data_IF_577827155626
#
_entry.id   IF_577827155626
#
_cell.length_a   1.000
_cell.length_b   1.000
_cell.length_c   1.000
_cell.angle_alpha   90.00
_cell.angle_beta   90.00
_cell.angle_gamma   90.00
#
_symmetry.space_group_name_H-M   'P 1'
#
loop_
_entity.id
_entity.type
_entity.pdbx_description
1 polymer ?
#
# COMPACT_ATOMS: atom_id res chain seq x y z
N UNK A 1 -21.00 82.61 80.19
CA UNK A 1 -21.31 82.00 78.88
C UNK A 1 -19.79 81.26 78.69
N UNK A 2 -20.45 80.55 78.08
CA UNK A 2 -19.46 78.76 78.69
C UNK A 2 -18.74 78.65 77.43
N UNK A 3 -17.30 78.27 77.57
CA UNK A 3 -16.16 77.45 76.75
C UNK A 3 -17.48 76.27 76.54
N UNK A 4 -16.54 75.67 74.60
CA UNK A 4 -16.89 74.66 73.91
C UNK A 4 -15.81 74.44 73.38
N UNK A 5 -14.92 72.80 73.49
CA UNK A 5 -13.93 72.43 73.17
C UNK A 5 -14.01 71.67 71.98
N UNK A 6 -13.58 71.87 71.21
CA UNK A 6 -13.09 71.39 69.59
C UNK A 6 -12.22 69.89 70.02
N UNK A 7 -13.02 69.08 69.67
CA UNK A 7 -12.57 67.49 69.33
C UNK A 7 -11.78 67.53 67.97
N UNK A 8 -10.77 66.65 67.92
CA UNK A 8 -9.79 66.48 66.46
C UNK A 8 -10.30 64.88 66.72
N UNK A 9 -11.11 64.61 65.54
CA UNK A 9 -11.57 62.91 65.38
C UNK A 9 -9.79 62.67 64.35
N UNK A 10 -9.32 61.31 64.90
CA UNK A 10 -7.99 60.98 64.08
C UNK A 10 -8.72 59.87 63.47
N UNK A 11 -8.16 59.95 62.32
CA UNK A 11 -9.00 58.58 61.19
C UNK A 11 -7.83 57.72 61.22
N UNK A 12 -7.79 56.44 61.97
CA UNK A 12 -6.95 55.13 61.43
C UNK A 12 -7.37 54.48 59.84
N UNK A 13 -6.51 55.07 59.05
CA UNK A 13 -6.83 53.82 57.99
C UNK A 13 -5.45 52.76 58.05
N UNK A 14 -6.32 52.08 58.38
CA UNK A 14 -5.67 50.53 57.84
C UNK A 14 -5.63 49.89 56.34
N UNK A 15 -4.04 50.47 55.94
CA UNK A 15 -3.99 49.51 54.38
C UNK A 15 -3.64 47.67 54.69
N UNK A 16 -5.03 46.98 54.09
CA UNK A 16 -4.85 45.84 53.52
C UNK A 16 -3.68 45.57 52.37
N UNK A 17 -2.82 45.26 52.61
CA UNK A 17 -2.21 44.59 51.68
C UNK A 17 -2.85 43.60 51.28
N UNK A 18 -3.63 43.46 50.32
CA UNK A 18 -3.94 41.70 49.79
C UNK A 18 -2.71 41.33 48.61
N UNK A 19 -2.18 40.39 49.39
CA UNK A 19 -1.24 39.61 48.89
C UNK A 19 -1.75 38.91 47.47
N UNK A 20 -1.03 39.69 47.09
CA UNK A 20 -1.43 39.30 45.40
C UNK A 20 -0.74 37.78 45.05
N UNK A 21 -1.21 36.91 44.95
CA UNK A 21 -0.64 35.13 44.49
C UNK A 21 -0.87 35.60 42.94
N UNK A 22 0.62 36.04 42.98
CA UNK A 22 1.06 35.29 41.42
C UNK A 22 0.71 34.49 41.30
N UNK A 23 -0.14 34.15 40.43
CA UNK A 23 -0.78 32.80 40.10
C UNK A 23 1.13 31.84 39.95
N UNK A 24 1.40 30.54 40.39
CA UNK A 24 2.85 30.46 39.96
C UNK A 24 2.46 30.03 38.08
N UNK A 25 3.25 30.13 37.38
CA UNK A 25 3.10 29.78 35.93
C UNK A 25 2.30 27.84 35.98
N UNK A 26 1.75 27.75 35.81
CA UNK A 26 1.17 26.06 35.40
C UNK A 26 1.98 25.98 34.31
N UNK A 27 3.38 24.75 34.92
CA UNK A 27 4.08 23.80 33.29
C UNK A 27 3.14 23.55 32.36
N UNK A 28 3.39 24.94 31.38
CA UNK A 28 3.25 24.09 30.32
C UNK A 28 3.27 22.85 30.19
N UNK A 29 2.16 22.17 29.43
CA UNK A 29 2.10 20.43 29.46
C UNK A 29 3.18 20.67 27.98
N UNK A 30 3.89 19.55 27.82
CA UNK A 30 5.16 19.71 26.32
C UNK A 30 3.85 19.16 25.53
N UNK A 31 4.07 19.64 24.28
CA UNK A 31 3.19 19.07 23.25
C UNK A 31 3.62 17.47 22.64
N UNK A 32 2.39 16.99 22.58
CA UNK A 32 2.42 15.48 21.93
C UNK A 32 2.86 15.96 20.37
N UNK A 33 4.00 15.95 20.16
CA UNK A 33 4.44 16.49 18.80
C UNK A 33 5.53 15.46 17.85
N UNK A 34 5.70 14.28 18.07
CA UNK A 34 6.83 13.38 17.73
C UNK A 34 5.75 12.16 17.47
N UNK A 35 6.08 11.42 16.44
CA UNK A 35 5.42 9.92 16.13
C UNK A 35 7.17 8.90 16.14
N UNK A 36 7.12 8.02 16.86
CA UNK A 36 8.08 6.50 15.98
C UNK A 36 7.27 5.42 15.87
N UNK A 37 7.67 5.64 14.43
CA UNK A 37 7.58 4.78 13.29
C UNK A 37 8.18 3.48 13.50
N UNK A 38 7.28 2.00 13.92
CA UNK A 38 8.21 0.50 13.75
C UNK A 38 8.05 0.23 12.09
N UNK A 39 8.71 -0.19 10.94
CA UNK A 39 8.17 -0.93 9.78
C UNK A 39 8.51 -2.47 9.75
N UNK A 40 7.80 -2.42 9.02
CA UNK A 40 7.55 -4.46 8.39
C UNK A 40 7.69 -4.76 7.34
N UNK A 41 8.14 -5.48 6.40
CA UNK A 41 7.62 -5.55 5.23
C UNK A 41 7.81 -4.60 3.89
N UNK A 42 7.74 -3.08 4.61
CA UNK A 42 8.23 -2.29 3.22
C UNK A 42 9.60 -2.38 2.45
N UNK A 43 9.74 -1.91 1.37
CA UNK A 43 10.61 -1.79 0.09
C UNK A 43 11.23 -0.40 -0.07
N UNK A 44 12.58 -0.36 -0.84
CA UNK A 44 12.98 0.91 -1.13
C UNK A 44 12.25 1.18 -2.23
N UNK A 45 11.74 2.40 -2.56
CA UNK A 45 11.10 2.84 -3.57
C UNK A 45 11.49 3.43 -4.94
N UNK A 46 11.09 2.93 -5.93
CA UNK A 46 11.72 3.30 -7.09
C UNK A 46 11.14 4.26 -8.18
N UNK A 47 11.45 5.00 -9.36
CA UNK A 47 10.53 5.65 -10.16
C UNK A 47 10.00 6.93 -9.58
N UNK A 48 11.17 8.11 -8.84
CA UNK A 48 10.59 8.93 -8.34
C UNK A 48 9.22 8.78 -7.35
N UNK A 49 8.90 7.74 -6.52
CA UNK A 49 8.21 7.77 -5.42
C UNK A 49 8.88 7.89 -4.07
N UNK A 50 8.29 8.25 -2.94
CA UNK A 50 8.81 8.73 -1.78
C UNK A 50 7.40 8.06 -1.02
N UNK A 51 7.78 7.65 0.38
CA UNK A 51 7.05 7.49 1.52
C UNK A 51 6.73 8.98 1.96
N UNK A 52 5.18 9.26 2.34
CA UNK A 52 4.70 10.13 3.30
C UNK A 52 3.74 9.34 4.41
N UNK A 53 4.36 9.94 5.62
CA UNK A 53 3.82 9.78 6.95
C UNK A 53 2.94 10.63 7.17
N UNK A 54 1.54 10.28 7.27
CA UNK A 54 0.50 10.99 7.46
C UNK A 54 -0.35 11.03 9.08
N UNK A 55 -1.05 11.72 9.56
CA UNK A 55 -2.00 12.02 10.83
C UNK A 55 -2.63 12.91 10.58
N UNK A 56 -4.31 12.56 11.35
CA UNK A 56 -5.72 12.90 10.88
C UNK A 56 -5.74 13.32 12.18
N UNK A 57 -6.05 14.24 12.20
CA UNK A 57 -6.83 14.78 13.90
C UNK A 57 -8.16 15.57 13.48
N UNK A 58 -8.84 15.18 13.77
CA UNK A 58 -10.46 16.23 13.60
C UNK A 58 -10.63 16.58 11.96
N UNK A 59 -10.44 15.71 11.67
CA UNK A 59 -10.79 15.52 9.95
C UNK A 59 -9.65 16.10 9.18
N UNK A 60 -8.63 16.91 10.14
CA UNK A 60 -7.55 17.46 9.72
C UNK A 60 -6.60 16.86 9.11
N UNK A 61 -5.81 16.48 8.16
CA UNK A 61 -4.73 15.42 7.75
C UNK A 61 -3.85 16.78 8.06
N UNK A 62 -2.35 16.13 8.12
CA UNK A 62 -0.78 16.76 9.02
C UNK A 62 -0.21 15.94 8.29
N UNK A 63 1.12 16.16 7.68
CA UNK A 63 2.12 15.94 7.24
C UNK A 63 2.95 15.70 7.95
N UNK A 64 3.72 14.20 8.61
CA UNK A 64 4.31 14.05 9.62
C UNK A 64 6.06 13.96 9.20
N UNK A 65 5.94 13.64 7.69
CA UNK A 65 6.98 13.98 7.09
C UNK A 65 7.31 12.14 5.81
N UNK A 66 8.10 13.01 4.62
CA UNK A 66 8.59 12.27 3.57
C UNK A 66 9.94 11.32 4.12
N UNK A 67 9.74 10.12 3.75
CA UNK A 67 11.21 9.41 4.10
C UNK A 67 11.42 8.27 3.06
N UNK A 68 12.75 7.67 2.80
CA UNK A 68 13.16 6.87 2.12
C UNK A 68 13.84 5.67 3.29
N UNK A 69 13.20 4.30 2.38
CA UNK A 69 13.79 3.18 3.34
C UNK A 69 15.19 2.50 2.18
N UNK A 70 16.17 1.94 3.10
CA UNK A 70 17.38 1.41 1.78
C UNK A 70 16.84 -0.28 2.27
N UNK A 71 17.27 -0.89 1.47
CA UNK A 71 17.48 -2.36 1.49
C UNK A 71 17.11 -3.13 2.85
N UNK A 72 17.89 -2.79 3.83
CA UNK A 72 18.00 -3.59 5.24
C UNK A 72 17.03 -2.71 6.04
N UNK A 73 15.72 -1.73 5.88
CA UNK A 73 14.89 -0.92 6.04
C UNK A 73 15.47 0.08 6.70
N UNK A 74 16.52 0.48 7.07
CA UNK A 74 16.87 1.94 7.42
C UNK A 74 15.87 3.51 6.97
N UNK A 75 16.15 4.00 7.85
CA UNK A 75 15.42 5.60 7.38
C UNK A 75 16.08 6.66 6.86
N UNK A 76 15.74 7.09 5.97
CA UNK A 76 16.40 8.54 5.38
C UNK A 76 15.05 9.77 4.86
N UNK A 77 15.96 10.88 5.22
CA UNK A 77 15.22 11.96 4.71
C UNK A 77 15.25 11.83 3.17
N UNK A 78 16.37 11.73 2.48
CA UNK A 78 15.98 11.87 1.10
C UNK A 78 16.55 10.20 0.47
N UNK A 79 16.43 11.07 -0.97
CA UNK A 79 16.76 9.37 -1.59
C UNK A 79 18.47 9.14 -2.37
N UNK A 80 18.58 9.97 -1.80
CA UNK A 80 20.54 9.38 -1.51
C UNK A 80 21.26 8.83 -0.39
N UNK A 81 20.02 8.60 0.49
CA UNK A 81 20.46 7.98 1.87
C UNK A 81 21.40 8.63 2.66
N UNK A 82 21.06 9.96 2.30
CA UNK A 82 21.83 11.09 3.28
C UNK A 82 20.18 11.50 4.63
N UNK A 83 20.96 12.12 5.82
CA UNK A 83 20.13 12.44 6.49
C UNK A 83 19.34 11.28 7.56
N UNK A 84 20.33 9.85 7.61
CA UNK A 84 19.43 9.06 8.70
C UNK A 84 18.17 9.75 9.81
N UNK A 85 17.26 8.91 10.09
CA UNK A 85 16.21 8.62 10.99
C UNK A 85 16.15 8.59 11.86
N UNK A 86 16.89 8.82 12.79
CA UNK A 86 17.58 7.78 14.36
C UNK A 86 15.74 7.44 14.84
N UNK A 87 16.07 5.97 15.19
CA UNK A 87 14.71 5.42 15.32
C UNK A 87 13.08 5.92 14.75
N UNK A 88 13.69 5.97 13.59
CA UNK A 88 12.38 6.71 12.56
C UNK A 88 11.72 7.60 13.39
N UNK A 89 12.05 8.66 13.98
CA UNK A 89 11.77 10.03 14.73
C UNK A 89 10.96 10.88 13.78
N UNK A 90 9.48 11.08 13.64
CA UNK A 90 9.71 12.31 12.99
C UNK A 90 8.51 13.12 14.35
N UNK A 91 9.40 14.81 13.61
CA UNK A 91 8.45 15.76 14.55
C UNK A 91 7.63 16.45 13.72
N UNK A 92 6.27 17.05 14.65
CA UNK A 92 5.57 17.45 13.61
C UNK A 92 5.05 18.85 14.35
N UNK A 93 4.79 20.10 13.73
CA UNK A 93 4.09 20.92 14.39
C UNK A 93 3.48 21.46 14.97
N UNK A 94 2.45 20.91 14.99
CA UNK A 94 1.31 20.80 16.08
C UNK A 94 1.17 19.59 16.93
N UNK A 95 0.39 19.50 17.89
CA UNK A 95 0.32 18.51 18.57
C UNK A 95 -0.63 17.61 18.06
N UNK A 96 -0.19 16.09 18.43
CA UNK A 96 -1.32 15.32 17.46
C UNK A 96 -1.63 14.03 18.70
N UNK A 97 -1.69 14.89 20.26
CA UNK A 97 -1.71 13.63 21.42
C UNK A 97 -3.24 13.17 20.98
N UNK A 98 -4.14 13.37 20.59
CA UNK A 98 -5.12 13.10 20.30
C UNK A 98 -6.06 12.74 18.98
N UNK A 99 -4.61 12.73 17.99
CA UNK A 99 -5.05 12.29 17.28
C UNK A 99 -5.38 10.78 16.56
N UNK A 100 -6.68 10.70 15.38
CA UNK A 100 -7.29 9.69 15.30
C UNK A 100 -7.15 8.67 14.12
N UNK A 101 -6.22 8.97 13.42
CA UNK A 101 -5.67 8.11 12.43
C UNK A 101 -4.36 8.12 12.04
N UNK A 102 -3.39 7.50 11.32
CA UNK A 102 -2.21 7.80 10.80
C UNK A 102 -2.41 6.59 9.75
N UNK A 103 -1.74 6.72 8.87
CA UNK A 103 -1.05 6.43 7.48
C UNK A 103 0.00 6.80 6.35
N UNK A 104 -0.06 5.78 5.50
CA UNK A 104 1.26 6.38 4.69
C UNK A 104 0.87 6.06 3.44
N UNK A 105 1.18 6.96 2.38
CA UNK A 105 1.18 7.12 1.09
C UNK A 105 2.20 6.99 0.30
N UNK A 106 2.20 6.63 -1.22
CA UNK A 106 3.17 6.92 -2.16
C UNK A 106 3.04 8.17 -2.51
N UNK A 107 3.56 8.79 -2.76
CA UNK A 107 4.18 10.00 -3.36
C UNK A 107 5.11 10.39 -4.48
N UNK A 108 4.67 11.50 -5.19
CA UNK A 108 5.63 12.06 -5.97
C UNK A 108 6.75 12.26 -4.97
N UNK A 109 7.99 12.57 -5.44
CA UNK A 109 9.44 12.87 -4.64
C UNK A 109 9.13 14.68 -4.74
N UNK A 110 9.45 15.27 -6.31
CA UNK A 110 9.09 16.44 -6.49
C UNK A 110 7.70 17.16 -6.01
N UNK A 111 6.59 16.44 -5.68
CA UNK A 111 5.65 16.81 -5.47
C UNK A 111 5.50 17.67 -4.36
N UNK A 112 4.65 19.10 -4.01
CA UNK A 112 4.67 19.67 -2.90
C UNK A 112 3.78 20.13 -2.32
N UNK A 113 2.52 19.50 -2.54
CA UNK A 113 0.75 19.58 -2.13
C UNK A 113 1.22 19.06 -1.48
N UNK A 114 0.29 19.39 -0.31
CA UNK A 114 0.01 19.44 1.13
C UNK A 114 -0.98 18.26 1.27
N UNK A 115 -1.63 17.69 0.39
CA UNK A 115 -3.02 16.66 0.43
C UNK A 115 -2.19 15.24 0.43
N UNK A 116 -2.32 14.14 0.68
CA UNK A 116 -1.63 13.18 0.36
C UNK A 116 -2.83 12.69 -0.92
N UNK A 117 -1.66 11.58 -1.55
CA UNK A 117 -2.59 10.96 -2.57
C UNK A 117 -3.46 9.50 -1.85
N UNK A 118 -4.70 9.35 -2.91
CA UNK A 118 -5.17 7.95 -2.77
C UNK A 118 -4.56 6.82 -2.62
N UNK A 119 -2.93 6.79 -2.86
CA UNK A 119 -2.01 5.54 -2.83
C UNK A 119 -1.88 5.31 -0.98
N UNK A 120 -2.73 4.72 -0.40
CA UNK A 120 -2.48 4.71 0.72
C UNK A 120 -1.74 2.94 0.90
N UNK A 121 -0.97 2.85 1.67
CA UNK A 121 0.34 1.64 1.69
C UNK A 121 -0.32 0.84 3.00
N UNK A 122 -0.76 1.66 4.31
CA UNK A 122 -0.68 0.81 5.31
C UNK A 122 -1.94 2.28 5.95
N UNK A 123 -2.50 1.83 6.68
CA UNK A 123 -3.58 2.90 7.68
C UNK A 123 -3.68 1.91 9.32
N UNK A 124 -3.93 2.72 9.87
CA UNK A 124 -4.84 2.55 11.17
C UNK A 124 -5.11 3.90 11.90
N UNK A 125 -6.31 3.11 13.51
CA UNK A 125 -6.79 4.30 13.93
C UNK A 125 -5.74 4.18 15.46
N UNK A 126 -5.48 5.55 15.72
CA UNK A 126 -4.88 5.56 17.45
C UNK A 126 -5.85 4.59 18.14
N UNK A 127 -5.15 4.23 18.79
CA UNK A 127 -6.07 3.82 20.53
C UNK A 127 -4.62 3.58 21.59
N UNK A 128 -4.83 4.84 22.62
CA UNK A 128 -4.05 5.37 23.50
C UNK A 128 -2.66 5.68 23.06
N UNK A 129 -2.99 6.60 22.19
CA UNK A 129 -1.48 7.33 21.58
C UNK A 129 -0.78 6.16 20.21
N UNK A 130 -1.16 4.68 20.32
CA UNK A 130 -0.34 4.16 19.68
C UNK A 130 -1.31 3.74 18.57
N UNK A 131 -0.58 2.99 17.20
CA UNK A 131 -1.32 2.50 16.07
C UNK A 131 -1.00 1.26 15.40
N UNK A 132 -1.44 -0.08 15.31
CA UNK A 132 -1.29 -1.09 14.42
C UNK A 132 -1.59 -0.52 13.18
N UNK A 133 -1.01 -0.50 12.24
CA UNK A 133 -1.26 0.08 10.48
C UNK A 133 -0.73 -0.98 9.61
N UNK A 134 -2.05 -1.60 8.63
CA UNK A 134 -1.92 -2.72 8.23
C UNK A 134 -2.25 -2.15 6.45
N UNK A 135 -1.77 -2.90 5.58
CA UNK A 135 -2.09 -2.50 4.14
C UNK A 135 -2.93 -3.54 3.91
N UNK A 136 -3.57 -3.43 2.76
CA UNK A 136 -4.81 -3.86 1.90
C UNK A 136 -6.32 -4.43 3.17
N UNK A 137 -6.33 -3.25 4.19
CA UNK A 137 -7.53 -3.32 4.82
C UNK A 137 -8.64 -2.07 4.55
N UNK A 138 -9.80 -2.16 5.01
CA UNK A 138 -10.55 -0.95 4.65
C UNK A 138 -10.33 0.52 4.79
N UNK A 139 -9.42 0.54 6.00
CA UNK A 139 -8.72 1.40 6.56
C UNK A 139 -7.53 2.01 5.54
N UNK A 140 -6.87 1.62 4.86
CA UNK A 140 -6.38 1.71 3.64
C UNK A 140 -6.47 1.96 2.06
N UNK A 141 -7.45 0.88 1.62
CA UNK A 141 -7.49 1.12 0.41
C UNK A 141 -9.05 0.99 -0.24
N UNK A 142 -10.12 0.95 1.66
CA UNK A 142 -11.14 1.15 1.01
C UNK A 142 -11.85 -0.38 0.29
N UNK A 143 -11.01 -1.75 0.85
CA UNK A 143 -11.25 -2.76 0.19
C UNK A 143 -11.33 -3.79 0.87
N UNK A 144 -11.98 -5.12 0.85
CA UNK A 144 -11.93 -6.62 1.58
C UNK A 144 -10.78 -7.43 0.72
N UNK A 145 -9.76 -7.93 1.22
CA UNK A 145 -9.41 -8.37 0.54
C UNK A 145 -9.60 -9.93 1.07
N UNK A 146 -10.01 -11.27 -0.20
CA UNK A 146 -9.69 -12.70 0.44
C UNK A 146 -8.35 -13.21 0.09
N UNK A 147 -7.71 -13.44 1.18
CA UNK A 147 -6.67 -13.94 0.73
C UNK A 147 -7.14 -15.74 0.90
N UNK A 148 -7.84 -16.27 0.25
CA UNK A 148 -7.97 -18.04 -0.10
C UNK A 148 -7.32 -17.70 -1.60
N UNK A 149 -6.65 -18.93 -1.81
CA UNK A 149 -5.91 -19.06 -3.17
C UNK A 149 -6.70 -19.62 -3.95
N UNK A 150 -6.14 -18.97 -5.25
CA UNK A 150 -6.87 -19.32 -6.56
C UNK A 150 -6.25 -19.95 -7.45
N UNK A 151 -7.11 -20.01 -8.57
CA UNK A 151 -6.34 -21.06 -9.71
C UNK A 151 -5.58 -20.20 -11.18
N UNK A 152 -4.91 -20.89 -11.45
CA UNK A 152 -4.62 -20.50 -13.02
C UNK A 152 -4.33 -21.97 -13.60
N UNK A 153 -4.34 -21.77 -15.19
CA UNK A 153 -4.39 -22.81 -16.44
C UNK A 153 -2.77 -22.43 -17.08
N UNK A 154 -2.50 -23.47 -17.73
CA UNK A 154 -1.43 -23.48 -18.88
C UNK A 154 -2.07 -24.15 -20.40
N UNK A 155 -1.56 -23.32 -21.02
CA UNK A 155 -2.44 -23.44 -21.99
C UNK A 155 -2.85 -22.15 -23.19
N UNK A 156 -2.57 -21.88 -24.28
CA UNK A 156 -2.67 -20.56 -24.87
C UNK A 156 -4.61 -21.03 -25.19
N UNK A 157 -5.13 -19.34 -24.80
CA UNK A 157 -6.70 -19.56 -24.76
C UNK A 157 -7.07 -19.00 -25.95
N UNK A 158 -6.31 -17.91 -26.43
CA UNK A 158 -6.94 -17.09 -27.63
C UNK A 158 -6.44 -17.91 -29.09
N UNK A 159 -5.74 -18.74 -28.84
CA UNK A 159 -5.50 -19.08 -30.10
C UNK A 159 -6.49 -20.48 -31.13
N UNK A 160 -6.37 -20.70 -32.20
CA UNK A 160 -6.90 -21.57 -33.03
C UNK A 160 -5.39 -22.97 -33.32
N UNK A 161 -6.20 -24.06 -32.71
CA UNK A 161 -6.97 -24.46 -32.09
C UNK A 161 -6.65 -24.11 -30.61
N UNK A 162 -7.42 -23.37 -29.85
CA UNK A 162 -7.58 -23.29 -28.49
C UNK A 162 -6.95 -24.22 -27.43
N UNK A 163 -6.23 -23.77 -26.76
CA UNK A 163 -5.77 -25.24 -25.46
C UNK A 163 -4.60 -25.59 -26.20
N UNK A 164 -4.16 -25.60 -27.36
CA UNK A 164 -3.35 -26.99 -27.72
C UNK A 164 -2.11 -26.41 -28.20
N UNK A 165 -0.92 -25.56 -26.97
CA UNK A 165 0.08 -24.93 -27.38
C UNK A 165 0.79 -24.74 -26.05
N UNK A 166 1.66 -25.41 -25.18
CA UNK A 166 2.21 -24.32 -23.77
C UNK A 166 2.45 -23.06 -23.84
N UNK A 167 2.11 -22.38 -23.86
CA UNK A 167 3.11 -20.72 -24.75
C UNK A 167 1.22 -19.70 -23.80
N UNK A 168 0.60 -20.33 -22.81
CA UNK A 168 -0.33 -19.47 -22.45
C UNK A 168 -0.85 -19.35 -20.52
N UNK A 169 -0.41 -18.50 -19.92
CA UNK A 169 -1.10 -19.00 -18.41
C UNK A 169 -2.27 -17.71 -18.23
N UNK A 170 -3.19 -18.62 -17.68
CA UNK A 170 -4.92 -17.92 -17.74
C UNK A 170 -4.96 -17.87 -16.06
N UNK A 171 -5.32 -16.85 -15.78
CA UNK A 171 -5.91 -16.95 -14.29
C UNK A 171 -7.42 -17.31 -13.97
N UNK A 172 -7.51 -18.72 -14.38
CA UNK A 172 -8.69 -19.43 -14.89
C UNK A 172 -8.58 -21.14 -14.12
N UNK A 173 -9.75 -21.44 -14.34
CA UNK A 173 -10.49 -22.44 -13.09
C UNK A 173 -10.69 -23.39 -14.06
N UNK A 174 -10.26 -24.35 -14.33
CA UNK A 174 -11.28 -25.54 -15.40
C UNK A 174 -12.57 -25.98 -14.85
N UNK A 175 -13.77 -26.29 -15.40
CA UNK A 175 -14.81 -26.34 -14.54
C UNK A 175 -15.61 -27.52 -15.75
N UNK A 176 -15.15 -28.18 -16.41
CA UNK A 176 -15.33 -29.83 -16.94
C UNK A 176 -14.82 -30.44 -16.96
N UNK A 177 -15.55 -31.96 -17.69
CA UNK A 177 -13.88 -33.08 -17.46
C UNK A 177 -13.86 -33.12 -19.30
N UNK A 178 -14.02 -31.98 -20.27
CA UNK A 178 -13.79 -32.00 -21.51
C UNK A 178 -12.88 -31.39 -22.11
N UNK A 179 -12.18 -30.56 -21.10
CA UNK A 179 -11.23 -29.38 -21.03
C UNK A 179 -11.23 -28.35 -21.84
N UNK A 180 -12.42 -28.13 -21.80
CA UNK A 180 -13.16 -26.79 -22.80
C UNK A 180 -13.55 -25.63 -21.89
N UNK A 181 -13.96 -25.71 -21.32
CA UNK A 181 -14.83 -24.47 -20.18
C UNK A 181 -13.68 -24.26 -18.93
N UNK A 182 -13.47 -23.14 -18.70
CA UNK A 182 -12.76 -22.18 -17.90
C UNK A 182 -13.61 -20.98 -17.28
N UNK A 183 -13.55 -20.82 -15.68
CA UNK A 183 -14.52 -19.69 -15.38
C UNK A 183 -13.15 -18.82 -14.50
N UNK A 184 -13.39 -17.79 -14.98
CA UNK A 184 -12.50 -16.89 -13.89
C UNK A 184 -12.21 -17.53 -12.69
N UNK A 185 -10.84 -17.33 -12.00
CA UNK A 185 -10.03 -17.74 -10.71
C UNK A 185 -9.59 -16.94 -9.73
N UNK A 186 -9.73 -15.53 -9.69
CA UNK A 186 -9.48 -14.54 -8.98
C UNK A 186 -10.64 -14.13 -8.39
N UNK A 187 -10.21 -14.49 -6.95
CA UNK A 187 -11.23 -13.78 -6.04
C UNK A 187 -10.53 -12.38 -5.32
N UNK A 188 -11.19 -11.54 -6.71
CA UNK A 188 -10.48 -10.17 -5.74
C UNK A 188 -11.26 -8.93 -5.96
N UNK A 189 -11.52 -7.74 -4.69
CA UNK A 189 -12.56 -6.94 -4.99
C UNK A 189 -12.27 -6.06 -6.14
N UNK A 190 -13.01 -5.90 -6.91
CA UNK A 190 -13.39 -4.86 -8.04
C UNK A 190 -12.55 -3.00 -8.00
N UNK A 191 -12.29 -3.21 -8.08
CA UNK A 191 -11.33 -1.89 -8.26
C UNK A 191 -12.16 -0.74 -9.22
N UNK A 192 -12.08 -0.02 -8.59
CA UNK A 192 -12.85 1.53 -9.46
C UNK A 192 -12.16 2.12 -10.49
N UNK A 193 -12.36 2.29 -11.16
CA UNK A 193 -12.16 3.26 -12.34
C UNK A 193 -11.19 4.82 -12.11
N UNK A 194 -11.63 4.94 -10.95
CA UNK A 194 -11.27 6.16 -10.37
C UNK A 194 -10.19 5.59 -8.98
N UNK A 195 -10.02 4.64 -9.47
CA UNK A 195 -8.62 4.21 -8.18
C UNK A 195 -7.17 4.30 -8.53
N UNK A 196 -6.31 4.71 -7.89
CA UNK A 196 -4.78 5.01 -8.13
C UNK A 196 -3.99 3.45 -8.57
N UNK A 197 -4.98 2.50 -7.64
CA UNK A 197 -4.61 1.39 -7.85
C UNK A 197 -5.26 0.48 -8.38
N UNK A 198 -4.14 -0.40 -9.42
CA UNK A 198 -4.87 -1.61 -10.33
C UNK A 198 -4.14 -2.83 -10.28
N UNK A 199 -4.49 -4.14 -10.88
CA UNK A 199 -4.06 -5.21 -10.17
C UNK A 199 -2.98 -5.34 -12.03
N UNK A 200 -2.25 -5.99 -11.45
CA UNK A 200 -1.43 -6.49 -13.16
C UNK A 200 -0.79 -7.78 -12.46
N UNK A 201 -1.13 -8.87 -14.07
CA UNK A 201 -0.77 -9.86 -13.93
C UNK A 201 1.12 -9.71 -14.43
N UNK A 202 1.88 -11.23 -13.68
CA UNK A 202 3.49 -11.12 -14.36
C UNK A 202 3.81 -12.20 -14.24
N UNK A 203 4.49 -12.79 -15.21
CA UNK A 203 5.20 -13.80 -15.72
C UNK A 203 6.91 -13.32 -15.48
N UNK A 204 7.63 -14.30 -14.57
CA UNK A 204 9.24 -14.24 -14.32
C UNK A 204 9.57 -15.88 -14.45
N UNK A 205 10.90 -15.03 -15.45
CA UNK A 205 11.62 -16.79 -15.63
C UNK A 205 12.67 -16.59 -14.34
N UNK A 206 12.31 -18.02 -13.72
CA UNK A 206 12.89 -18.38 -12.73
C UNK A 206 15.12 -17.81 -12.59
N UNK A 207 15.17 -18.22 -13.75
CA UNK A 207 16.88 -18.15 -13.60
C UNK A 207 17.90 -17.05 -14.10
N UNK A 208 16.80 -16.28 -14.76
CA UNK A 208 16.79 -14.83 -15.50
C UNK A 208 17.19 -14.12 -14.13
N UNK A 209 18.19 -12.86 -14.51
CA UNK A 209 17.92 -11.64 -13.42
C UNK A 209 16.92 -10.81 -12.96
N UNK A 210 16.82 -10.81 -11.96
CA UNK A 210 15.55 -10.54 -10.53
C UNK A 210 14.59 -9.59 -11.22
N UNK A 211 15.03 -8.82 -12.45
CA UNK A 211 14.27 -7.32 -12.82
C UNK A 211 14.21 -7.85 -14.43
N UNK A 212 13.88 -9.07 -14.32
CA UNK A 212 13.83 -9.75 -16.36
C UNK A 212 11.76 -10.13 -15.53
N UNK A 213 11.01 -9.31 -16.06
CA UNK A 213 9.51 -9.68 -15.81
C UNK A 213 8.75 -9.45 -17.02
N UNK A 214 7.59 -10.30 -17.19
CA UNK A 214 7.02 -10.25 -18.69
C UNK A 214 5.12 -9.78 -17.51
N UNK A 215 5.00 -8.84 -18.25
CA UNK A 215 3.67 -8.13 -17.85
C UNK A 215 2.62 -8.80 -18.38
N UNK A 216 1.56 -9.32 -18.37
CA UNK A 216 0.36 -10.00 -18.51
C UNK A 216 -0.82 -9.54 -18.97
N UNK A 217 -0.67 -8.01 -18.70
CA UNK A 217 -1.73 -7.17 -18.86
C UNK A 217 -2.50 -6.84 -16.90
N UNK A 218 -2.77 -5.64 -17.14
CA UNK A 218 -3.77 -4.93 -16.23
C UNK A 218 -4.92 -4.75 -16.16
N UNK A 219 -5.67 -5.12 -15.06
CA UNK A 219 -7.11 -5.05 -14.78
C UNK A 219 -7.43 -4.58 -13.62
N UNK A 220 -8.79 -4.38 -13.26
CA UNK A 220 -9.70 -3.81 -12.50
C UNK A 220 -10.77 -4.90 -11.45
N UNK A 221 -11.08 -5.82 -12.36
CA UNK A 221 -11.88 -7.18 -11.78
C UNK A 221 -10.86 -8.58 -12.49
N UNK A 222 -10.94 -9.27 -11.43
CA UNK A 222 -10.46 -10.34 -11.89
C UNK A 222 -11.35 -11.37 -13.02
N UNK A 223 -12.92 -10.91 -13.33
CA UNK A 223 -13.55 -11.22 -13.86
C UNK A 223 -13.69 -10.95 -15.03
N UNK A 224 -13.09 -10.00 -15.65
CA UNK A 224 -12.68 -9.34 -17.04
C UNK A 224 -11.42 -9.56 -17.74
N UNK A 225 -11.51 -9.53 -18.98
CA UNK A 225 -10.28 -9.56 -19.70
C UNK A 225 -9.32 -8.41 -19.11
N UNK A 226 -8.21 -8.63 -19.26
CA UNK A 226 -6.71 -7.84 -18.80
C UNK A 226 -7.00 -6.28 -20.08
N UNK A 227 -6.10 -5.98 -19.80
CA UNK A 227 -5.64 -4.45 -20.70
C UNK A 227 -4.44 -5.15 -21.75
N UNK A 228 -3.96 -6.29 -21.19
CA UNK A 228 -2.60 -6.67 -22.45
C UNK A 228 -2.73 -6.41 -24.07
N UNK A 229 -2.18 -6.10 -24.43
CA UNK A 229 -2.62 -5.32 -25.85
C UNK A 229 -1.35 -6.53 -26.95
N UNK A 230 -0.66 -7.13 -26.49
CA UNK A 230 0.34 -8.58 -27.08
C UNK A 230 -0.94 -8.67 -27.84
N UNK A 231 -0.23 -8.38 -29.05
CA UNK A 231 -1.29 -8.97 -30.36
C UNK A 231 -1.48 -10.32 -30.09
N UNK A 232 -2.08 -11.41 -30.28
CA UNK A 232 -2.76 -12.37 -30.36
C UNK A 232 -2.84 -12.78 -31.97
N UNK A 233 -1.77 -13.61 -31.96
CA UNK A 233 -1.24 -13.65 -33.85
C UNK A 233 -2.42 -14.23 -34.28
N UNK A 234 -3.43 -14.99 -33.68
CA UNK A 234 -4.94 -15.71 -34.29
C UNK A 234 -5.95 -14.45 -34.63
N UNK A 235 -6.29 -14.64 -35.86
CA UNK A 235 -6.89 -13.39 -36.33
C UNK A 235 -8.43 -13.54 -36.18
N UNK A 236 -8.72 -14.66 -35.18
CA UNK A 236 -10.03 -14.90 -34.82
C UNK A 236 -10.45 -15.12 -33.62
N UNK A 237 -10.64 -13.99 -32.70
CA UNK A 237 -9.95 -14.45 -31.11
C UNK A 237 -11.74 -14.28 -30.56
N UNK A 238 -12.10 -15.05 -29.60
CA UNK A 238 -12.84 -14.80 -28.68
C UNK A 238 -12.39 -14.00 -27.56
N UNK A 239 -12.86 -12.88 -27.55
CA UNK A 239 -12.35 -12.10 -26.16
C UNK A 239 -12.32 -12.94 -25.09
N UNK A 240 -11.61 -13.37 -23.89
CA UNK A 240 -11.77 -13.78 -22.80
C UNK A 240 -12.33 -12.64 -21.64
N UNK A 241 -12.99 -13.43 -20.68
CA UNK A 241 -14.05 -12.66 -20.08
C UNK A 241 -13.33 -12.89 -18.52
N UNK A 242 -11.79 -12.87 -18.48
CA UNK A 242 -10.90 -13.15 -17.34
C UNK A 242 -9.59 -13.40 -18.03
N UNK A 243 -8.48 -12.40 -16.91
CA UNK A 243 -6.81 -12.54 -17.13
C UNK A 243 -6.37 -13.06 -17.00
N UNK A 244 -4.97 -12.93 -18.52
CA UNK A 244 -4.26 -14.08 -18.50
C UNK A 244 -3.79 -13.27 -20.30
N UNK A 245 -2.77 -14.18 -20.59
CA UNK A 245 -1.66 -14.42 -21.70
C UNK A 245 -1.35 -15.21 -22.49
N UNK A 246 -0.96 -14.93 -23.98
CA UNK A 246 -0.87 -15.88 -24.74
C UNK A 246 0.61 -15.75 -25.28
N UNK A 247 1.86 -16.23 -24.89
CA UNK A 247 2.92 -15.70 -24.99
C UNK A 247 3.66 -16.51 -26.19
N UNK A 248 3.07 -15.99 -27.25
CA UNK A 248 3.16 -16.54 -28.83
C UNK A 248 3.47 -15.13 -29.58
N UNK A 249 4.50 -15.14 -29.94
CA UNK A 249 5.14 -13.54 -31.44
C UNK A 249 5.62 -14.26 -32.43
N UNK A 250 5.63 -13.81 -33.64
CA UNK A 250 5.84 -14.31 -34.88
C UNK A 250 7.27 -14.74 -35.45
N UNK A 251 8.52 -14.87 -34.18
CA UNK A 251 9.58 -14.72 -34.26
C UNK A 251 10.31 -15.62 -33.09
N UNK A 252 9.29 -15.61 -31.95
CA UNK A 252 9.12 -15.96 -30.75
C UNK A 252 7.94 -16.64 -29.59
N UNK A 253 8.51 -17.56 -29.22
CA UNK A 253 7.68 -18.32 -28.37
C UNK A 253 8.38 -18.95 -27.59
N UNK A 254 7.37 -18.08 -26.30
CA UNK A 254 7.93 -18.58 -24.39
C UNK A 254 7.53 -19.78 -23.77
N UNK A 255 7.75 -20.92 -24.30
CA UNK A 255 7.07 -22.54 -23.40
C UNK A 255 7.34 -22.02 -22.25
N UNK A 256 6.15 -21.55 -21.24
CA UNK A 256 5.92 -21.41 -19.68
C UNK A 256 6.00 -22.40 -19.05
N UNK A 257 5.22 -24.05 -19.82
CA UNK A 257 5.39 -25.51 -19.03
C UNK A 257 6.75 -25.57 -19.40
N UNK A 258 7.64 -25.38 -18.98
CA UNK A 258 9.17 -25.81 -18.65
C UNK A 258 9.55 -26.23 -17.36
N UNK A 259 8.56 -25.73 -16.38
CA UNK A 259 9.69 -25.97 -15.13
C UNK A 259 10.47 -24.43 -14.22
N UNK A 260 10.79 -23.49 -15.45
CA UNK A 260 11.19 -22.51 -15.40
C UNK A 260 10.69 -21.28 -14.63
N UNK A 261 9.48 -21.13 -15.07
CA UNK A 261 8.43 -20.20 -14.74
C UNK A 261 8.17 -19.49 -13.42
N UNK A 262 7.96 -18.64 -13.13
CA UNK A 262 6.80 -18.22 -11.78
C UNK A 262 5.70 -17.78 -12.15
N UNK A 263 4.70 -16.95 -11.80
CA UNK A 263 3.48 -16.51 -12.17
C UNK A 263 3.02 -15.61 -10.84
N UNK A 264 2.80 -14.76 -10.84
CA UNK A 264 2.32 -13.69 -10.44
C UNK A 264 1.02 -12.51 -10.11
N UNK A 265 0.33 -11.90 -9.11
CA UNK A 265 -0.49 -11.24 -9.67
C UNK A 265 -0.24 -10.04 -8.33
N UNK A 266 -0.18 -8.73 -8.58
CA UNK A 266 -0.04 -7.31 -7.86
C UNK A 266 -0.86 -6.65 -7.75
N UNK A 267 -0.46 -5.62 -6.60
CA UNK A 267 -1.37 -4.39 -6.42
C UNK A 267 -0.35 -3.27 -6.80
N UNK A 268 -0.53 -2.82 -7.84
CA UNK A 268 0.21 -1.57 -8.65
C UNK A 268 -0.08 -0.39 -8.90
N UNK A 269 0.65 0.81 -8.32
CA UNK A 269 0.17 2.15 -8.62
C UNK A 269 -0.20 2.53 -9.73
N UNK A 270 -1.33 3.13 -9.94
CA UNK A 270 -0.89 3.64 -11.92
C UNK A 270 -0.63 4.64 -12.15
N UNK A 271 -0.21 5.29 -11.42
CA UNK A 271 0.71 6.60 -11.99
C UNK A 271 2.57 6.31 -11.61
N UNK A 272 3.25 4.76 -10.83
CA UNK A 272 4.18 4.78 -10.91
C UNK A 272 4.55 3.43 -11.66
N UNK A 273 4.77 4.06 -12.92
CA UNK A 273 4.70 2.42 -14.07
C UNK A 273 6.23 2.26 -13.82
N UNK A 274 6.32 0.47 -13.50
CA UNK A 274 7.73 -0.22 -13.65
C UNK A 274 7.91 -1.35 -14.74
N UNK A 275 8.85 -1.59 -15.07
CA UNK A 275 9.31 -3.35 -15.99
C UNK A 275 9.44 -4.31 -14.90
N UNK A 276 9.53 -3.58 -13.50
CA UNK A 276 9.22 -4.95 -12.81
C UNK A 276 7.75 -5.03 -11.48
N UNK A 277 7.36 -6.10 -11.17
CA UNK A 277 6.01 -5.93 -9.88
C UNK A 277 6.31 -4.67 -8.86
N UNK A 278 5.42 -4.35 -8.29
CA UNK A 278 5.24 -3.44 -7.04
C UNK A 278 5.27 -4.90 -6.16
N UNK A 279 5.72 -4.44 -5.17
CA UNK A 279 6.07 -5.21 -3.75
C UNK A 279 5.00 -5.67 -3.27
N UNK A 280 3.61 -4.86 -2.98
CA UNK A 280 2.19 -5.79 -2.91
C UNK A 280 1.93 -7.17 -3.78
N UNK A 281 2.83 -7.76 -3.66
CA UNK A 281 2.25 -9.37 -4.49
C UNK A 281 0.40 -9.49 -3.53
N UNK A 282 -0.40 -9.91 -4.60
CA UNK A 282 -1.15 -10.59 -4.08
C UNK A 282 -1.22 -12.30 -3.90
N UNK A 283 -0.91 -12.97 -5.00
CA UNK A 283 -0.79 -14.54 -5.26
C UNK A 283 0.69 -14.53 -5.72
N UNK A 284 0.82 -15.34 -5.51
CA UNK A 284 2.58 -16.17 -6.42
C UNK A 284 2.71 -17.55 -6.72
N UNK A 285 3.09 -18.52 -7.70
CA UNK A 285 2.91 -19.98 -7.95
C UNK A 285 4.69 -20.02 -8.66
N UNK A 286 5.12 -21.08 -8.25
CA UNK A 286 6.00 -21.69 -9.28
C UNK A 286 5.37 -22.57 -10.11
N UNK A 287 5.65 -22.25 -11.33
CA UNK A 287 4.84 -23.16 -13.21
C UNK A 287 5.90 -24.40 -12.87
N UNK A 288 5.20 -25.61 -12.47
CA UNK A 288 5.37 -26.89 -12.56
C UNK A 288 5.95 -27.36 -14.42
N UNK A 289 7.02 -28.02 -14.57
CA UNK A 289 6.61 -29.08 -15.61
C UNK A 289 5.63 -30.13 -15.52
N UNK A 290 4.43 -29.87 -16.66
CA UNK A 290 3.62 -30.75 -16.81
C UNK A 290 3.80 -31.56 -18.01
N UNK A 291 3.16 -33.28 -17.78
CA UNK A 291 3.07 -33.74 -18.96
C UNK A 291 2.11 -33.61 -19.82
N UNK A 292 1.03 -33.43 -18.54
CA UNK A 292 -0.46 -33.26 -19.05
C UNK A 292 -1.28 -31.91 -18.82
N UNK A 293 -0.75 -30.91 -19.19
CA UNK A 293 -0.82 -29.80 -18.71
C UNK A 293 -2.49 -29.35 -18.89
N UNK A 294 -3.00 -29.99 -20.07
CA UNK A 294 -4.51 -29.70 -20.77
C UNK A 294 -5.39 -30.13 -19.30
N UNK A 295 -4.65 -30.84 -18.79
CA UNK A 295 -6.29 -31.65 -17.71
C UNK A 295 -6.09 -30.86 -16.48
N UNK A 296 -4.94 -29.96 -16.20
CA UNK A 296 -4.85 -29.61 -14.49
C UNK A 296 -5.45 -27.75 -14.69
N UNK A 297 -6.06 -27.54 -13.35
CA UNK A 297 -5.68 -26.22 -12.91
C UNK A 297 -4.77 -26.51 -11.60
N UNK A 298 -3.69 -24.82 -11.70
CA UNK A 298 -2.77 -24.93 -10.96
C UNK A 298 -3.25 -24.17 -9.91
N UNK A 299 -2.58 -24.36 -8.56
CA UNK A 299 -2.92 -23.55 -7.63
C UNK A 299 -2.01 -22.14 -7.70
N UNK A 300 -3.01 -21.01 -7.05
CA UNK A 300 -2.05 -19.58 -6.79
C UNK A 300 -2.64 -19.55 -6.03
N UNK A 301 -1.12 -19.61 -4.83
CA UNK A 301 -1.42 -18.95 -3.92
C UNK A 301 -1.51 -17.19 -3.36
N UNK A 302 -2.13 -17.44 -2.63
CA UNK A 302 -2.88 -15.98 -1.50
C UNK A 302 -0.87 -15.81 -0.96
N UNK A 303 -0.93 -14.52 -0.59
CA UNK A 303 0.26 -13.74 0.35
C UNK A 303 -0.73 -14.05 1.33
N UNK A 304 0.07 -13.80 3.00
CA UNK A 304 -0.49 -14.21 3.77
C UNK A 304 -0.49 -12.88 4.99
N UNK A 305 -1.23 -12.47 5.61
CA UNK A 305 -1.60 -10.70 5.66
C UNK A 305 -0.34 -10.73 6.85
N UNK A 306 0.72 -11.24 7.09
CA UNK A 306 1.87 -11.32 7.87
C UNK A 306 2.96 -10.76 6.96
N UNK A 307 2.65 -11.03 5.70
CA UNK A 307 3.61 -10.73 4.51
C UNK A 307 3.82 -9.26 3.91
N UNK A 308 2.78 -9.03 3.91
CA UNK A 308 2.48 -7.34 3.74
C UNK A 308 3.07 -6.43 4.68
N UNK A 309 3.19 -4.85 4.12
CA UNK A 309 3.60 -3.67 4.71
C UNK A 309 2.74 -3.47 6.32
N UNK A 310 3.62 -3.84 7.41
CA UNK A 310 2.74 -2.86 8.44
C UNK A 310 3.70 -2.11 9.16
N UNK A 311 2.96 -1.39 9.93
CA UNK A 311 3.90 -0.57 11.23
C UNK A 311 2.97 -0.02 12.47
N UNK A 312 3.65 0.08 13.08
CA UNK A 312 3.15 0.54 14.12
C UNK A 312 3.81 2.06 14.36
N UNK A 313 3.31 2.80 15.23
CA UNK A 313 3.66 4.10 15.33
C UNK A 313 2.83 4.49 16.92
N UNK A 314 3.54 5.29 17.35
CA UNK A 314 3.13 5.60 18.64
C UNK A 314 3.66 7.16 19.02
N UNK A 315 2.38 7.87 19.23
CA UNK A 315 2.75 9.31 19.37
C UNK A 315 3.55 9.36 21.12
N UNK A 316 4.80 10.87 21.17
CA UNK A 316 5.14 10.72 22.30
C UNK A 316 5.45 12.79 22.60
N UNK A 317 5.82 13.01 23.23
CA UNK A 317 6.26 14.34 23.78
C UNK A 317 7.87 14.66 23.13
#
# INVERSE_FOLDING_TARGET
MNLFPFILFFILTFSSCTFRDNPTPVPEEKPFNKIYISFKNFKPLTNGSVYTAWVQLNNKISIAGKFYLDTTGNVFKDSTSIGFVSNALFALSQDVGNAERFFITLENNNDKDTIPSSLIVVSGNFINKSATCLALTPNAINLNFNFDSSKYVLGTQTTIPSDTLPYGVWFAARIDTNHKNFNSSLNLPVLSSASDWIYEGWLRHKTQPADEWYSMGRFTNGNVADSSKIPPMAPNQVPKSYPGEDFIYYNDTLPVNNGDFSVLVTLEPVNFKSSIPFFLKLFESDIPYLEFYKDTSLILNSLKPEDFPSATVRISQ
#
